data_IF_716220177238
#
_entry.id   IF_716220177238
#
_cell.length_a   1.000
_cell.length_b   1.000
_cell.length_c   1.000
_cell.angle_alpha   90.00
_cell.angle_beta   90.00
_cell.angle_gamma   90.00
#
_symmetry.space_group_name_H-M   'P 1'
#
loop_
_entity.id
_entity.type
_entity.pdbx_description
1 polymer ?
#
# COMPACT_ATOMS: atom_id res chain seq x y z
N UNK A 1 -14.32 -13.80 -15.31
CA UNK A 1 -14.16 -14.66 -14.27
C UNK A 1 -15.28 -14.81 -13.74
N UNK A 2 -16.08 -15.77 -13.87
CA UNK A 2 -16.86 -16.24 -13.23
C UNK A 2 -17.00 -16.55 -11.95
N UNK A 3 -17.40 -15.92 -11.24
CA UNK A 3 -17.16 -16.97 -9.58
C UNK A 3 -18.33 -17.99 -9.41
N UNK A 4 -17.63 -19.13 -9.12
CA UNK A 4 -18.50 -20.18 -9.08
C UNK A 4 -18.79 -19.83 -7.48
N UNK A 5 -20.45 -20.69 -7.39
CA UNK A 5 -21.08 -20.70 -5.94
C UNK A 5 -20.65 -22.06 -5.17
N UNK A 6 -20.68 -21.78 -3.60
CA UNK A 6 -20.49 -22.83 -3.29
C UNK A 6 -21.07 -24.11 -3.57
N UNK A 7 -21.92 -24.05 -3.66
CA UNK A 7 -22.63 -25.55 -3.98
C UNK A 7 -22.12 -26.21 -5.42
N UNK A 8 -21.47 -25.01 -6.28
CA UNK A 8 -20.83 -25.83 -7.78
C UNK A 8 -19.50 -26.02 -7.60
N UNK A 9 -18.53 -25.49 -6.59
CA UNK A 9 -17.25 -25.64 -6.06
C UNK A 9 -17.38 -27.24 -5.42
N UNK A 10 -18.27 -27.33 -4.32
CA UNK A 10 -18.81 -28.61 -3.47
C UNK A 10 -19.33 -29.71 -4.88
N UNK A 11 -19.46 -29.27 -6.19
CA UNK A 11 -20.07 -30.73 -7.00
C UNK A 11 -18.83 -31.02 -7.46
N UNK A 12 -17.91 -29.99 -7.87
CA UNK A 12 -16.66 -30.28 -8.50
C UNK A 12 -15.33 -31.35 -7.66
N UNK A 13 -15.81 -30.85 -6.00
CA UNK A 13 -15.25 -31.43 -5.31
C UNK A 13 -15.35 -32.99 -5.37
N UNK A 14 -16.70 -33.18 -5.27
CA UNK A 14 -17.08 -34.63 -5.01
C UNK A 14 -16.66 -35.56 -6.72
N UNK A 15 -16.54 -34.73 -7.91
CA UNK A 15 -16.15 -35.24 -8.90
C UNK A 15 -15.03 -35.34 -9.26
N UNK A 16 -14.00 -34.96 -8.48
CA UNK A 16 -12.80 -34.85 -8.74
C UNK A 16 -11.85 -36.70 -7.41
N UNK A 17 -11.50 -37.61 -8.27
CA UNK A 17 -11.21 -38.91 -7.53
C UNK A 17 -9.71 -38.66 -6.90
N UNK A 18 -9.04 -37.31 -7.14
CA UNK A 18 -7.84 -37.16 -6.47
C UNK A 18 -7.88 -36.19 -5.19
N UNK A 19 -9.27 -35.82 -5.08
CA UNK A 19 -9.98 -34.97 -3.75
C UNK A 19 -10.04 -35.71 -2.81
N UNK A 20 -11.02 -36.76 -3.10
CA UNK A 20 -11.24 -38.00 -2.37
C UNK A 20 -10.56 -38.31 -1.79
N UNK A 21 -9.39 -38.71 -2.08
CA UNK A 21 -8.72 -39.28 -0.93
C UNK A 21 -7.75 -37.95 0.06
N UNK A 22 -8.83 -38.28 1.34
CA UNK A 22 -8.68 -37.18 1.88
C UNK A 22 -7.18 -36.79 2.14
N UNK A 23 -6.58 -35.48 2.21
CA UNK A 23 -5.34 -34.97 2.75
C UNK A 23 -4.65 -35.72 3.44
N UNK A 24 -3.38 -35.67 3.55
CA UNK A 24 -2.32 -35.51 4.70
C UNK A 24 -2.58 -34.24 5.40
N UNK A 25 -1.90 -34.80 6.75
CA UNK A 25 -1.94 -33.32 7.98
C UNK A 25 -0.81 -32.11 6.91
N UNK A 26 -0.05 -32.79 6.48
CA UNK A 26 0.82 -31.59 5.61
C UNK A 26 0.26 -31.21 4.50
N UNK A 27 -0.06 -31.64 3.23
CA UNK A 27 -0.67 -30.97 2.23
C UNK A 27 -1.70 -29.89 3.12
N UNK A 28 -2.76 -30.32 3.96
CA UNK A 28 -3.68 -29.38 5.04
C UNK A 28 -3.35 -27.70 5.14
N UNK A 29 -1.51 -28.23 5.63
CA UNK A 29 -0.78 -27.21 6.62
C UNK A 29 -0.10 -26.40 5.33
N UNK A 30 0.24 -27.00 4.38
CA UNK A 30 0.97 -26.63 2.96
C UNK A 30 -0.29 -25.75 2.25
N UNK A 31 -1.18 -26.01 1.90
CA UNK A 31 -2.44 -25.45 1.55
C UNK A 31 -3.03 -24.36 2.38
N UNK A 32 -2.97 -24.75 3.14
CA UNK A 32 -3.70 -23.42 4.28
C UNK A 32 -2.46 -22.16 4.47
N UNK A 33 -1.25 -22.71 3.68
CA UNK A 33 -0.27 -21.42 4.37
C UNK A 33 -0.63 -20.79 3.01
N UNK A 34 -0.66 -21.56 1.89
CA UNK A 34 -0.75 -21.49 0.21
C UNK A 34 -1.84 -20.17 -0.18
N UNK A 35 -3.26 -20.54 0.67
CA UNK A 35 -4.45 -19.87 0.94
C UNK A 35 -4.00 -18.49 1.79
N UNK A 36 -3.15 -18.37 2.67
CA UNK A 36 -2.99 -17.41 3.82
C UNK A 36 -2.15 -16.24 2.77
N UNK A 37 -0.75 -16.79 2.29
CA UNK A 37 -0.02 -16.34 1.32
C UNK A 37 -1.03 -15.70 0.05
N UNK A 38 -1.47 -16.34 -0.47
CA UNK A 38 -2.65 -15.39 -1.74
C UNK A 38 -3.91 -14.85 -1.19
N UNK A 39 -4.56 -15.03 0.20
CA UNK A 39 -5.01 -13.73 0.81
C UNK A 39 -4.35 -12.72 1.53
N UNK A 40 -3.03 -13.05 1.57
CA UNK A 40 -2.17 -11.63 2.22
C UNK A 40 -1.70 -10.64 0.86
N UNK A 41 -1.11 -11.61 -0.34
CA UNK A 41 -1.31 -10.74 -2.07
C UNK A 41 -2.54 -9.78 -2.08
N UNK A 42 -3.54 -10.95 -2.86
CA UNK A 42 -4.88 -10.57 -2.23
C UNK A 42 -5.18 -9.08 -1.67
N UNK A 43 -5.20 -8.94 -0.53
CA UNK A 43 -5.48 -7.71 0.56
C UNK A 43 -4.63 -7.13 0.19
N UNK A 44 -3.61 -6.82 -0.01
CA UNK A 44 -2.55 -5.90 -0.80
C UNK A 44 -2.69 -5.19 -1.93
N UNK A 45 -3.03 -6.54 -2.97
CA UNK A 45 -3.60 -5.89 -4.31
C UNK A 45 -4.65 -5.39 -4.40
N UNK A 46 -6.09 -6.26 -3.82
CA UNK A 46 -7.66 -5.89 -3.71
C UNK A 46 -7.56 -4.46 -3.46
N UNK A 47 -7.29 -3.47 -4.31
CA UNK A 47 -8.13 -2.08 -3.98
C UNK A 47 -9.93 -2.44 -3.53
N UNK A 48 -10.27 -2.61 -2.59
CA UNK A 48 -11.88 -3.02 -1.78
C UNK A 48 -12.57 -1.82 -2.40
N UNK A 49 -11.61 -0.90 -2.00
CA UNK A 49 -12.71 0.22 -2.21
C UNK A 49 -11.71 1.33 -2.25
N UNK A 50 -11.54 2.51 -3.29
CA UNK A 50 -10.66 3.55 -3.16
C UNK A 50 -10.89 4.83 -2.10
N UNK A 51 -11.96 4.50 -1.39
CA UNK A 51 -12.24 5.41 -0.33
C UNK A 51 -11.69 4.90 0.61
N UNK A 52 -12.02 3.22 0.76
CA UNK A 52 -11.05 2.75 2.18
C UNK A 52 -9.45 3.37 2.06
N UNK A 53 -9.10 2.86 0.67
CA UNK A 53 -7.63 3.05 0.80
C UNK A 53 -7.41 4.93 0.98
N UNK A 54 -7.84 5.09 0.38
CA UNK A 54 -7.38 6.50 0.98
C UNK A 54 -7.75 7.16 2.57
N UNK A 55 -8.84 6.50 3.32
CA UNK A 55 -8.99 6.73 4.24
C UNK A 55 -7.54 5.88 5.43
N UNK A 56 -7.55 4.67 5.13
CA UNK A 56 -5.82 4.35 5.40
C UNK A 56 -4.66 5.17 4.93
N UNK A 57 -4.60 5.56 3.95
CA UNK A 57 -3.75 6.61 3.46
C UNK A 57 -3.81 7.47 4.37
N UNK A 58 -4.74 8.20 4.83
CA UNK A 58 -4.61 9.57 5.37
C UNK A 58 -4.23 9.43 7.30
N UNK A 59 -4.98 8.45 7.50
CA UNK A 59 -4.37 7.90 9.01
C UNK A 59 -2.98 7.48 9.07
N UNK A 60 -2.35 6.74 8.01
CA UNK A 60 -1.23 6.31 7.88
C UNK A 60 0.05 8.09 7.85
N UNK A 61 -0.46 8.72 7.19
CA UNK A 61 0.14 10.46 6.84
C UNK A 61 -0.10 11.36 8.55
N UNK A 62 -1.57 10.89 9.07
CA UNK A 62 -1.55 11.72 10.48
C UNK A 62 -0.01 11.01 11.54
N UNK A 63 -0.40 9.91 11.45
CA UNK A 63 0.43 9.35 12.12
C UNK A 63 2.09 9.86 11.57
N UNK A 64 2.46 9.42 10.24
CA UNK A 64 4.23 9.87 10.29
C UNK A 64 4.31 11.27 10.48
N UNK A 65 3.16 12.19 10.60
CA UNK A 65 2.91 13.88 10.71
C UNK A 65 3.45 13.42 12.38
N UNK A 66 3.40 12.94 13.11
CA UNK A 66 3.27 12.58 14.92
C UNK A 66 4.83 12.39 14.67
N UNK A 67 4.60 11.15 14.45
CA UNK A 67 6.43 10.50 14.43
C UNK A 67 7.37 11.91 13.63
N UNK A 68 7.41 12.35 12.61
CA UNK A 68 8.27 13.40 12.37
C UNK A 68 8.21 14.48 13.37
N UNK A 69 6.96 15.25 13.59
CA UNK A 69 7.08 16.49 14.68
C UNK A 69 7.71 15.85 16.10
N UNK A 70 7.58 14.42 16.36
CA UNK A 70 7.88 13.71 17.68
C UNK A 70 9.62 13.90 17.59
N UNK A 71 10.33 13.96 16.27
CA UNK A 71 11.66 13.62 16.13
C UNK A 71 12.16 15.11 16.24
N UNK A 72 11.39 15.90 15.63
CA UNK A 72 12.08 17.09 15.94
C UNK A 72 12.00 17.73 17.10
N UNK A 73 11.30 17.83 17.85
CA UNK A 73 10.76 17.81 19.48
C UNK A 73 11.73 17.12 20.56
N UNK A 74 11.83 16.17 20.32
CA UNK A 74 12.53 15.39 21.24
C UNK A 74 14.37 15.46 20.65
N UNK A 75 15.17 15.41 19.49
CA UNK A 75 15.68 15.57 19.12
C UNK A 75 16.41 16.03 18.29
N UNK A 76 15.88 17.74 17.92
CA UNK A 76 16.04 18.43 17.21
C UNK A 76 15.86 18.08 15.72
N UNK A 77 15.58 17.06 15.09
CA UNK A 77 15.74 16.52 13.68
C UNK A 77 14.91 17.93 13.11
N UNK A 78 15.52 18.05 11.65
CA UNK A 78 15.15 18.58 10.25
C UNK A 78 14.49 17.19 9.90
N UNK A 79 13.46 17.22 9.16
CA UNK A 79 13.21 16.34 7.72
C UNK A 79 11.80 16.73 7.11
N UNK A 80 11.99 16.06 5.90
CA UNK A 80 10.71 16.57 5.24
C UNK A 80 10.39 14.67 4.80
N UNK A 81 8.97 14.86 4.15
CA UNK A 81 8.76 13.26 3.47
C UNK A 81 7.76 13.75 2.63
N UNK A 82 8.12 13.17 1.28
CA UNK A 82 7.29 13.58 -0.05
C UNK A 82 7.01 12.37 -1.08
N UNK A 83 5.46 12.33 -1.20
CA UNK A 83 4.56 11.10 -1.38
C UNK A 83 3.66 11.21 -2.46
N UNK A 84 3.94 10.67 -3.36
CA UNK A 84 3.12 10.38 -5.03
C UNK A 84 2.53 9.30 -5.25
N UNK A 85 1.33 9.72 -5.99
CA UNK A 85 0.53 8.61 -6.69
C UNK A 85 2.00 8.08 -7.38
N UNK A 86 1.31 6.59 -7.67
CA UNK A 86 2.37 5.35 -8.27
C UNK A 86 1.85 5.21 -9.72
N UNK A 87 0.50 5.46 -9.73
CA UNK A 87 -0.26 5.62 -11.25
C UNK A 87 -1.13 6.61 -11.61
N UNK A 88 -1.24 7.00 -12.67
CA UNK A 88 -2.07 7.77 -13.11
C UNK A 88 -3.61 7.90 -12.80
N UNK A 89 -4.23 6.53 -12.69
CA UNK A 89 -5.14 6.53 -12.51
C UNK A 89 -5.70 6.10 -10.59
N UNK A 90 -4.65 6.86 -10.02
CA UNK A 90 -4.53 6.86 -8.42
C UNK A 90 -5.35 7.85 -7.85
N UNK A 91 -6.06 7.72 -7.31
CA UNK A 91 -6.99 8.62 -6.19
C UNK A 91 -6.63 9.87 -5.27
N UNK A 92 -5.48 8.64 -4.62
CA UNK A 92 -4.76 9.21 -3.91
C UNK A 92 -4.08 10.53 -3.66
N UNK A 93 -4.02 11.72 -3.42
CA UNK A 93 -3.74 13.12 -3.28
C UNK A 93 -1.97 13.10 -3.15
N UNK A 94 -0.95 13.51 -3.69
CA UNK A 94 0.08 13.91 -3.90
C UNK A 94 0.83 14.85 -1.99
N UNK A 95 1.36 14.69 -1.27
CA UNK A 95 1.37 15.01 0.58
C UNK A 95 2.86 14.76 0.53
N UNK A 96 3.29 16.37 0.99
CA UNK A 96 4.29 16.75 1.36
C UNK A 96 4.09 16.84 2.74
N UNK A 97 5.05 16.70 3.87
CA UNK A 97 4.89 16.50 5.25
C UNK A 97 6.47 17.37 5.39
N UNK A 98 6.54 17.84 6.46
CA UNK A 98 8.07 18.95 6.78
C UNK A 98 7.98 19.32 8.24
N UNK A 99 9.33 19.08 8.84
CA UNK A 99 9.72 19.74 10.40
C UNK A 99 10.97 21.00 10.05
N UNK A 100 10.79 21.61 10.94
CA UNK A 100 11.85 22.52 11.49
C UNK A 100 12.14 23.50 9.76
N UNK A 101 11.48 23.72 9.11
CA UNK A 101 12.47 24.59 7.96
C UNK A 101 12.55 23.56 7.12
N UNK A 102 12.99 22.53 6.98
CA UNK A 102 13.37 21.59 5.95
C UNK A 102 12.78 21.55 4.38
N UNK A 103 11.87 22.52 4.41
CA UNK A 103 11.31 22.33 2.63
C UNK A 103 12.21 23.93 2.79
N UNK A 104 12.56 24.49 3.03
CA UNK A 104 14.17 25.64 2.55
C UNK A 104 14.89 25.23 2.05
N UNK A 105 15.28 23.72 2.30
CA UNK A 105 16.32 23.15 1.76
C UNK A 105 16.47 23.16 -0.06
N UNK A 106 14.85 23.18 -0.59
CA UNK A 106 14.57 22.90 -1.62
C UNK A 106 14.94 24.30 -2.48
N UNK A 107 14.51 25.71 -2.09
CA UNK A 107 14.34 26.86 -2.24
C UNK A 107 16.15 27.27 -2.20
N UNK A 108 17.18 26.93 -0.78
CA UNK A 108 18.24 27.69 -0.75
C UNK A 108 19.11 26.65 -1.37
N UNK A 109 19.13 25.49 -1.83
CA UNK A 109 20.05 24.48 -2.03
C UNK A 109 19.59 24.03 -3.32
N UNK A 110 18.29 23.96 -3.45
CA UNK A 110 18.30 23.01 -4.92
C UNK A 110 17.42 24.28 -5.78
N UNK A 111 17.44 25.36 -5.54
CA UNK A 111 17.10 26.51 -6.21
C UNK A 111 15.52 26.42 -6.73
N UNK A 112 14.88 25.47 -6.31
CA UNK A 112 13.47 25.04 -6.94
C UNK A 112 12.23 25.29 -5.86
N UNK A 113 11.14 25.80 -5.98
CA UNK A 113 9.69 25.37 -5.11
C UNK A 113 10.06 24.04 -4.49
N UNK A 114 9.71 23.87 -3.35
CA UNK A 114 8.94 22.49 -3.29
C UNK A 114 8.15 21.92 -3.81
N UNK A 115 7.09 22.55 -4.15
CA UNK A 115 5.85 22.11 -5.42
C UNK A 115 6.68 21.71 -6.55
N UNK A 116 7.74 22.55 -7.15
CA UNK A 116 8.43 21.91 -8.30
C UNK A 116 8.69 20.35 -7.92
N UNK A 117 9.73 20.33 -7.23
CA UNK A 117 10.14 19.02 -6.98
C UNK A 117 9.39 18.02 -6.31
N UNK A 118 7.93 18.18 -5.92
CA UNK A 118 7.32 17.38 -5.75
C UNK A 118 6.35 16.77 -6.94
N UNK A 119 5.69 17.83 -7.99
CA UNK A 119 5.81 17.59 -9.44
C UNK A 119 6.49 16.91 -10.44
N UNK A 120 7.99 16.83 -10.00
CA UNK A 120 8.81 16.45 -10.81
C UNK A 120 8.73 14.77 -10.23
N UNK A 121 8.63 14.85 -8.96
CA UNK A 121 9.01 13.04 -8.23
C UNK A 121 7.57 12.56 -8.82
N UNK A 122 6.41 13.10 -8.90
CA UNK A 122 5.23 12.40 -9.04
C UNK A 122 5.32 12.28 -10.55
N UNK A 123 5.54 12.74 -11.79
CA UNK A 123 6.31 12.78 -13.13
C UNK A 123 7.12 11.68 -13.23
N UNK A 124 7.86 11.46 -12.66
CA UNK A 124 9.02 9.99 -12.52
C UNK A 124 8.38 9.12 -11.78
N UNK A 125 7.42 9.00 -10.62
CA UNK A 125 6.87 8.08 -10.22
C UNK A 125 5.69 7.56 -11.19
N UNK A 126 4.83 8.17 -12.00
CA UNK A 126 3.48 7.92 -12.83
C UNK A 126 4.88 7.52 -14.22
N UNK A 127 5.51 7.64 -14.27
CA UNK A 127 6.11 7.11 -16.02
C UNK A 127 6.90 6.19 -15.79
N UNK A 128 7.09 5.00 -14.75
CA UNK A 128 7.84 4.28 -14.42
C UNK A 128 6.90 2.72 -14.75
#
# INVERSE_FOLDING_TARGET
GSRLTVPEVKALVKEDPSLLSGYTTEQEEQMVAELTAKRESKRRGTRFNNTAANIDIKRTMDRLVDELNGMAQRANMVGFAMFSRGHLHDTSTPTTISTGGALDFFRDVLKKEPADVSALFELWAVNR
#
